data_IF_743481954792
#
_entry.id   IF_743481954792
#
_cell.length_a   1.000
_cell.length_b   1.000
_cell.length_c   1.000
_cell.angle_alpha   90.00
_cell.angle_beta   90.00
_cell.angle_gamma   90.00
#
_symmetry.space_group_name_H-M   'P 1'
#
loop_
_entity.id
_entity.type
_entity.pdbx_description
1 polymer ?
#
# COMPACT_ATOMS: atom_id res chain seq x y z
N UNK A 1 -10.22 13.06 -2.80
CA UNK A 1 -8.70 12.95 -3.07
C UNK A 1 -8.07 14.18 -4.09
N UNK A 2 -9.12 14.64 -4.99
CA UNK A 2 -8.80 16.01 -5.94
C UNK A 2 -8.63 16.91 -5.31
N UNK A 3 -10.03 17.48 -4.57
CA UNK A 3 -9.57 18.89 -3.36
C UNK A 3 -8.22 18.76 -2.70
N UNK A 4 -8.29 17.68 -1.49
CA UNK A 4 -7.21 17.53 -0.73
C UNK A 4 -5.90 17.49 -1.96
N UNK A 5 -5.10 16.93 -2.89
CA UNK A 5 -4.30 17.37 -3.71
C UNK A 5 -4.25 18.92 -4.31
N UNK A 6 -5.38 19.21 -4.33
CA UNK A 6 -5.21 21.06 -4.57
C UNK A 6 -4.88 21.45 -3.55
N UNK A 7 -5.19 21.33 -2.22
CA UNK A 7 -4.74 22.09 -1.32
C UNK A 7 -3.27 21.78 -0.45
N UNK A 8 -2.86 20.26 -1.21
CA UNK A 8 -1.64 19.74 -0.78
C UNK A 8 -0.96 20.83 -1.64
N UNK A 9 -0.62 21.10 -2.87
CA UNK A 9 -0.14 22.02 -3.73
C UNK A 9 0.01 23.37 -3.28
N UNK A 10 -1.89 23.83 -2.94
CA UNK A 10 -1.68 25.32 -2.30
C UNK A 10 -0.49 25.92 -1.11
N UNK A 11 -0.86 24.81 0.16
CA UNK A 11 -0.35 24.84 1.39
C UNK A 11 1.02 24.06 1.56
N UNK A 12 1.81 23.09 0.43
CA UNK A 12 2.55 22.75 0.36
C UNK A 12 3.17 21.42 1.54
N UNK A 13 2.18 20.79 1.71
CA UNK A 13 1.92 19.64 2.53
C UNK A 13 1.65 18.13 1.77
N UNK A 14 2.49 17.36 2.12
CA UNK A 14 2.50 16.18 1.42
C UNK A 14 1.21 15.24 1.97
N UNK A 15 0.74 14.16 1.13
CA UNK A 15 -0.69 13.32 0.88
C UNK A 15 -0.43 12.03 1.11
N UNK A 16 -0.40 11.25 2.72
CA UNK A 16 -0.42 9.90 2.31
C UNK A 16 -1.55 9.44 2.80
N UNK A 17 -2.15 8.43 1.80
CA UNK A 17 -3.33 8.01 1.64
C UNK A 17 -3.61 6.60 2.45
N UNK A 18 -4.25 6.40 3.39
CA UNK A 18 -4.65 5.02 3.98
C UNK A 18 -5.51 4.72 3.04
N UNK A 19 -5.48 3.49 2.37
CA UNK A 19 -5.99 2.65 1.81
C UNK A 19 -6.10 1.13 2.13
N UNK A 20 -6.08 0.98 3.38
CA UNK A 20 -5.95 -0.13 4.32
C UNK A 20 -7.25 -1.18 4.15
N UNK A 21 -8.63 -0.69 3.84
CA UNK A 21 -9.70 -1.14 3.23
C UNK A 21 -10.28 -0.90 1.81
N UNK A 22 -9.37 -0.70 0.82
CA UNK A 22 -9.82 0.17 -0.41
C UNK A 22 -9.19 -0.49 -1.49
N UNK A 23 -8.48 -1.40 -1.30
CA UNK A 23 -7.94 -2.56 -2.67
C UNK A 23 -9.01 -2.80 -3.79
N UNK A 24 -8.55 -2.91 -4.67
CA UNK A 24 -9.54 -3.18 -5.66
C UNK A 24 -10.35 -1.58 -6.09
N UNK A 25 -10.70 -1.28 -5.05
CA UNK A 25 -11.25 0.20 -5.35
C UNK A 25 -10.96 1.27 -6.49
N UNK A 26 -11.52 2.12 -6.68
CA UNK A 26 -11.17 3.13 -8.08
C UNK A 26 -12.26 4.62 -7.79
N UNK A 27 -11.18 5.39 -7.83
CA UNK A 27 -11.80 7.04 -7.79
C UNK A 27 -11.50 7.34 -8.71
N UNK A 28 -12.56 8.24 -9.74
CA UNK A 28 -12.44 8.77 -10.78
C UNK A 28 -11.87 7.84 -11.99
N UNK A 29 -12.78 6.55 -12.17
CA UNK A 29 -12.12 5.74 -13.18
C UNK A 29 -10.73 5.02 -12.58
N UNK A 30 -10.01 5.46 -11.68
CA UNK A 30 -8.07 5.30 -11.53
C UNK A 30 -8.36 4.47 -10.32
N UNK A 31 -7.46 3.31 -10.65
CA UNK A 31 -7.13 2.08 -9.41
C UNK A 31 -6.59 3.23 -7.86
N UNK A 32 -7.40 2.42 -6.75
CA UNK A 32 -6.55 3.36 -5.62
C UNK A 32 -5.30 2.63 -5.92
N UNK A 33 -4.25 3.34 -5.31
CA UNK A 33 -2.73 3.19 -4.87
C UNK A 33 -2.06 3.64 -6.25
N UNK A 34 -3.15 4.40 -7.68
CA UNK A 34 -2.04 4.94 -8.13
C UNK A 34 -1.47 6.16 -8.15
N UNK A 35 -1.67 6.85 -6.77
CA UNK A 35 -1.02 8.07 -6.56
C UNK A 35 -1.51 8.98 -7.62
N UNK A 36 -2.39 9.21 -7.85
CA UNK A 36 -2.42 10.60 -8.94
C UNK A 36 -2.96 11.76 -7.96
N UNK A 37 -3.10 11.42 -6.70
CA UNK A 37 -3.71 12.55 -5.72
C UNK A 37 -2.99 12.50 -4.80
N UNK A 38 -2.15 11.76 -4.07
CA UNK A 38 -1.05 11.47 -3.48
C UNK A 38 -0.10 11.32 -3.40
N UNK A 39 1.23 11.16 -2.52
CA UNK A 39 2.53 10.99 -2.23
C UNK A 39 2.80 9.55 -2.50
N UNK A 40 1.57 9.12 -1.62
CA UNK A 40 1.97 7.77 -1.18
C UNK A 40 0.63 7.07 -0.59
N UNK A 41 0.51 5.68 -1.03
CA UNK A 41 -0.56 5.13 -0.94
C UNK A 41 -0.26 3.81 -0.04
N UNK A 42 -1.16 3.86 1.31
CA UNK A 42 -0.62 2.36 1.80
C UNK A 42 -2.19 1.54 2.21
N UNK A 43 -1.48 0.08 1.62
CA UNK A 43 -2.27 -0.95 2.56
C UNK A 43 -2.29 -2.01 3.45
N UNK A 44 -3.05 -2.42 3.69
CA UNK A 44 -2.82 -3.67 4.60
C UNK A 44 -3.12 -4.94 4.17
N UNK A 45 -2.65 -5.86 4.20
CA UNK A 45 -2.60 -7.28 3.68
C UNK A 45 -3.10 -8.58 5.15
N UNK A 46 -3.50 -7.91 5.85
CA UNK A 46 -4.14 -8.43 7.41
C UNK A 46 -5.33 -9.59 6.92
N UNK A 47 -5.18 -10.47 7.59
CA UNK A 47 -6.48 -11.66 7.11
C UNK A 47 -8.12 -11.13 6.96
N UNK A 48 -8.25 -10.19 8.05
CA UNK A 48 -9.53 -9.36 7.01
C UNK A 48 -9.87 -8.58 6.23
N UNK A 49 -8.67 -8.28 5.91
CA UNK A 49 -8.91 -7.48 4.39
C UNK A 49 -9.43 -8.20 3.37
N UNK A 50 -9.43 -7.73 2.20
CA UNK A 50 -10.28 -8.01 1.03
C UNK A 50 -9.21 -8.90 0.22
N UNK A 51 -8.00 -8.61 -0.05
CA UNK A 51 -7.33 -9.52 0.33
C UNK A 51 -5.98 -9.90 1.39
N UNK A 52 -5.47 -10.62 1.36
CA UNK A 52 -4.54 -11.25 2.64
C UNK A 52 -2.58 -11.85 2.18
N UNK A 53 -1.85 -11.36 2.70
CA UNK A 53 -1.13 -12.32 3.36
C UNK A 53 -0.62 -13.27 4.29
N UNK A 54 -1.71 -13.17 5.43
CA UNK A 54 -1.47 -13.57 6.23
C UNK A 54 -0.67 -12.34 7.32
N UNK A 55 0.26 -11.69 7.04
CA UNK A 55 1.14 -10.72 8.02
C UNK A 55 0.86 -9.78 6.72
N UNK A 56 1.25 -8.50 6.61
CA UNK A 56 1.63 -8.01 5.42
C UNK A 56 0.88 -5.95 5.26
N UNK A 57 2.01 -5.36 4.27
CA UNK A 57 1.09 -4.14 3.67
C UNK A 57 2.20 -3.96 2.38
N UNK A 58 1.73 -2.80 1.82
CA UNK A 58 2.28 -2.46 0.70
C UNK A 58 1.86 -1.21 0.66
N UNK A 59 3.19 0.05 0.27
CA UNK A 59 2.75 1.14 -0.19
C UNK A 59 3.63 1.54 -1.43
N UNK A 60 2.85 2.49 -1.95
CA UNK A 60 2.74 2.86 -3.30
C UNK A 60 3.38 4.27 -3.45
N UNK A 61 4.27 4.55 -4.61
CA UNK A 61 4.28 5.71 -4.57
C UNK A 61 4.73 6.25 -6.15
N UNK A 62 4.64 7.24 -7.14
CA UNK A 62 5.12 7.88 -8.36
C UNK A 62 6.99 8.50 -8.21
N UNK A 63 6.76 8.78 -7.27
CA UNK A 63 7.92 9.73 -6.73
C UNK A 63 9.15 8.39 -6.70
N UNK A 64 10.42 8.53 -7.60
CA UNK A 64 11.75 7.38 -7.35
C UNK A 64 12.05 7.65 -5.88
N UNK A 65 12.30 8.44 -5.50
CA UNK A 65 13.11 9.24 -4.44
C UNK A 65 12.33 8.41 -2.64
N UNK A 66 11.27 8.59 -3.14
CA UNK A 66 10.25 8.22 -2.14
C UNK A 66 10.26 6.82 -1.86
N UNK A 67 9.98 5.98 -3.26
CA UNK A 67 10.67 4.68 -3.25
C UNK A 67 11.66 3.75 -2.82
N UNK A 68 12.61 4.83 -3.10
CA UNK A 68 14.03 4.67 -2.88
C UNK A 68 14.67 4.88 -1.26
N UNK A 69 13.97 5.59 -0.85
CA UNK A 69 13.86 5.89 0.76
C UNK A 69 13.21 4.78 0.89
N UNK A 70 11.86 4.81 1.34
CA UNK A 70 11.20 3.07 1.52
C UNK A 70 11.30 2.07 1.35
N UNK A 71 12.32 1.55 0.33
CA UNK A 71 13.42 0.10 0.09
C UNK A 71 14.32 0.42 1.38
N UNK A 72 15.20 1.02 1.57
CA UNK A 72 16.20 1.25 2.06
C UNK A 72 15.45 1.43 3.79
N UNK A 73 14.89 1.98 4.35
CA UNK A 73 14.27 2.19 5.76
C UNK A 73 13.59 1.10 5.97
N UNK A 74 13.03 -0.20 5.19
CA UNK A 74 12.05 -1.35 5.28
C UNK A 74 13.20 -2.73 5.37
N UNK A 75 14.46 -1.71 5.15
CA UNK A 75 15.91 -3.14 5.41
C UNK A 75 16.87 -2.51 6.04
N UNK A 76 16.29 -2.01 6.97
CA UNK A 76 18.00 -1.53 8.18
C UNK A 76 18.37 -0.29 7.97
N UNK A 77 18.37 0.37 6.34
CA UNK A 77 18.97 1.21 6.24
C UNK A 77 19.98 1.42 5.56
N UNK A 78 20.28 -0.54 5.27
CA UNK A 78 21.80 -0.75 4.66
C UNK A 78 21.64 -0.69 3.37
N UNK A 79 22.75 -0.22 2.39
CA UNK A 79 23.38 -0.19 1.21
C UNK A 79 24.23 -1.07 0.59
N UNK A 80 24.66 -1.82 -0.57
CA UNK A 80 25.55 -2.32 -1.29
C UNK A 80 26.33 -1.62 -1.99
N UNK A 81 25.25 -0.57 -2.12
CA UNK A 81 26.24 0.63 -3.77
C UNK A 81 27.37 1.25 -2.96
N UNK A 82 28.07 1.21 -3.62
CA UNK A 82 29.24 1.61 -3.05
C UNK A 82 29.66 3.43 -3.29
N UNK A 83 28.66 3.28 -4.64
CA UNK A 83 28.40 5.40 -4.66
C UNK A 83 27.89 5.92 -3.51
N UNK A 84 27.05 5.01 -2.68
CA UNK A 84 26.05 5.42 -1.19
C UNK A 84 26.94 5.44 -0.30
N UNK A 85 28.25 5.03 -0.44
CA UNK A 85 29.16 4.24 0.95
C UNK A 85 29.49 5.58 1.81
N UNK A 86 29.91 5.75 2.66
CA UNK A 86 30.44 6.73 3.47
C UNK A 86 32.41 6.36 3.90
N UNK A 87 32.42 4.97 3.76
CA UNK A 87 33.42 4.24 3.75
C UNK A 87 33.64 3.24 2.90
N UNK A 88 35.25 3.06 2.53
CA UNK A 88 35.40 2.24 1.27
C UNK A 88 34.70 0.62 1.43
N UNK A 89 34.35 0.12 0.51
CA UNK A 89 34.21 -1.39 0.78
C UNK A 89 34.85 -2.36 0.81
N UNK A 90 35.15 -3.26 1.81
CA UNK A 90 36.13 -4.68 1.48
C UNK A 90 36.02 -5.18 1.03
N UNK A 91 35.12 -5.58 0.29
CA UNK A 91 34.98 -6.43 -0.48
C UNK A 91 33.85 -6.72 -0.81
N UNK A 92 33.17 -7.89 -1.62
CA UNK A 92 31.71 -8.39 -2.49
C UNK A 92 30.57 -8.25 -1.49
N UNK A 93 30.82 -9.05 0.28
CA UNK A 93 30.01 -9.03 0.84
C UNK A 93 29.68 -8.51 1.71
N UNK A 94 30.45 -7.16 1.77
CA UNK A 94 30.17 -5.96 2.48
C UNK A 94 28.97 -5.06 1.74
N UNK A 95 28.88 -4.38 3.40
CA UNK A 95 27.19 -3.60 3.05
C UNK A 95 27.81 -2.91 4.13
N UNK A 96 26.55 -1.49 4.22
CA UNK A 96 27.31 -0.52 5.19
C UNK A 96 25.19 -0.03 5.35
N UNK A 97 25.45 -0.12 7.11
CA UNK A 97 23.82 0.91 7.14
C UNK A 97 24.11 2.46 7.33
N UNK A 98 23.93 2.81 6.41
CA UNK A 98 23.81 4.61 5.70
C UNK A 98 22.50 5.21 6.31
N UNK A 99 21.56 4.57 7.09
CA UNK A 99 20.24 5.10 7.96
C UNK A 99 19.78 4.40 9.20
N UNK A 100 18.44 4.91 9.79
CA UNK A 100 18.36 4.01 10.51
C UNK A 100 16.79 3.52 9.62
N UNK A 101 17.06 2.54 9.83
CA UNK A 101 15.36 1.61 9.32
C UNK A 101 15.53 0.79 10.31
N UNK A 102 14.53 -0.35 9.51
CA UNK A 102 13.44 -1.28 10.42
C UNK A 102 13.99 -2.31 9.41
N UNK A 103 13.35 -3.93 10.18
CA UNK A 103 12.95 -4.72 9.59
C UNK A 103 11.51 -5.00 9.10
N UNK A 104 11.36 -4.25 8.18
CA UNK A 104 9.73 -4.49 7.53
C UNK A 104 9.75 -4.69 6.33
N UNK A 105 10.50 -5.94 5.88
CA UNK A 105 10.45 -6.82 4.84
C UNK A 105 9.45 -7.88 4.85
N UNK A 106 8.38 -7.38 4.07
CA UNK A 106 7.47 -9.01 3.17
C UNK A 106 8.65 -10.48 3.48
N UNK A 107 8.00 -11.25 3.59
CA UNK A 107 8.88 -12.40 3.18
C UNK A 107 7.71 -12.94 1.96
N UNK A 108 9.00 -13.77 0.93
CA UNK A 108 8.79 -14.21 -0.01
C UNK A 108 7.38 -15.23 -0.26
N UNK A 109 7.26 -16.10 0.89
CA UNK A 109 6.10 -16.67 1.10
C UNK A 109 4.79 -15.75 1.38
N UNK A 110 4.76 -15.07 1.69
CA UNK A 110 3.81 -14.00 1.99
C UNK A 110 3.42 -13.01 0.89
N UNK A 111 4.59 -12.84 0.19
CA UNK A 111 4.16 -11.79 -0.90
C UNK A 111 3.71 -12.91 -1.92
N UNK A 112 4.08 -13.99 -2.20
CA UNK A 112 3.84 -15.64 -3.20
C UNK A 112 1.83 -15.46 -2.58
N UNK A 113 1.83 -15.30 -1.05
CA UNK A 113 0.29 -15.27 -0.87
C UNK A 113 -0.26 -14.13 -1.84
N UNK A 114 0.36 -13.04 -1.49
CA UNK A 114 -0.24 -11.89 -1.91
C UNK A 114 -0.45 -12.08 -3.36
N UNK A 115 0.51 -12.39 -4.04
CA UNK A 115 0.46 -12.29 -6.18
C UNK A 115 -0.78 -13.27 -6.50
N UNK A 116 -1.27 -14.24 -5.33
CA UNK A 116 -2.20 -15.41 -5.62
C UNK A 116 -3.39 -14.60 -5.26
N UNK A 117 -3.75 -14.09 -4.12
CA UNK A 117 -4.53 -13.24 -4.12
C UNK A 117 -4.94 -12.24 -4.87
N UNK A 118 -4.28 -11.25 -4.98
CA UNK A 118 -4.91 -9.98 -6.04
C UNK A 118 -5.06 -10.80 -7.63
N UNK A 119 -4.96 -12.34 -8.28
CA UNK A 119 -5.38 -12.72 -9.59
C UNK A 119 -7.41 -12.61 -9.15
N UNK A 120 -7.44 -12.75 -7.83
CA UNK A 120 -8.94 -12.87 -7.52
C UNK A 120 -9.81 -11.48 -6.65
N UNK A 121 -9.23 -10.56 -7.06
CA UNK A 121 -9.31 -9.02 -6.21
C UNK A 121 -10.83 -8.55 -6.91
N UNK A 122 -10.56 -8.79 -8.40
CA UNK A 122 -11.60 -8.21 -9.06
C UNK A 122 -12.97 -8.70 -8.40
N UNK A 123 -13.20 -10.47 -8.38
CA UNK A 123 -14.12 -11.13 -8.11
C UNK A 123 -14.16 -10.98 -5.97
N UNK A 124 -13.44 -10.85 -5.77
CA UNK A 124 -13.60 -10.56 -4.17
C UNK A 124 -14.21 -9.36 -4.06
N UNK A 125 -14.16 -8.52 -4.36
CA UNK A 125 -14.90 -6.93 -4.48
C UNK A 125 -16.42 -7.17 -5.33
N UNK A 126 -16.23 -8.01 -6.21
CA UNK A 126 -17.59 -8.16 -6.76
C UNK A 126 -18.51 -8.74 -5.63
N UNK A 127 -17.74 -9.85 -5.10
CA UNK A 127 -18.75 -10.90 -4.29
C UNK A 127 -19.32 -10.20 -3.14
N UNK A 128 -18.14 -9.23 -2.53
CA UNK A 128 -18.89 -8.42 -1.31
C UNK A 128 -19.74 -7.80 -1.47
N UNK A 129 -19.58 -6.46 -2.67
CA UNK A 129 -20.78 -5.84 -3.30
C UNK A 129 -22.10 -6.35 -3.29
N UNK A 130 -22.24 -7.60 -3.93
CA UNK A 130 -23.37 -8.54 -4.28
C UNK A 130 -23.75 -8.81 -2.74
N UNK A 131 -23.47 -9.34 -1.92
CA UNK A 131 -23.48 -9.73 -0.41
C UNK A 131 -24.39 -8.45 -0.04
N UNK A 132 -23.79 -6.85 0.01
CA UNK A 132 -23.49 -6.06 0.74
C UNK A 132 -25.12 -5.28 0.21
N UNK A 133 -25.16 -5.76 -1.41
CA UNK A 133 -26.75 -5.61 -1.90
C UNK A 133 -27.66 -6.27 -1.61
N UNK A 134 -27.45 -7.86 -1.02
CA UNK A 134 -28.54 -8.55 -0.22
C UNK A 134 -29.36 -8.00 0.95
N UNK A 135 -28.22 -7.28 1.74
CA UNK A 135 -28.11 -7.09 3.30
C UNK A 135 -28.92 -5.67 3.10
N UNK A 136 -28.31 -4.79 2.17
CA UNK A 136 -29.05 -3.25 1.52
C UNK A 136 -30.52 -3.75 1.60
N UNK A 137 -31.14 -4.51 1.27
CA UNK A 137 -32.45 -4.69 0.34
C UNK A 137 -32.99 -5.27 1.52
N UNK A 138 -32.55 -6.21 2.12
CA UNK A 138 -33.08 -6.90 3.37
C UNK A 138 -33.32 -6.18 4.54
N UNK A 139 -32.34 -5.23 4.73
CA UNK A 139 -32.56 -4.13 6.01
C UNK A 139 -34.11 -3.35 5.26
N UNK A 140 -33.98 -2.66 4.25
CA UNK A 140 -35.29 -1.94 3.62
C UNK A 140 -36.34 -2.48 3.99
N UNK A 141 -36.69 -3.98 3.32
CA UNK A 141 -37.64 -4.40 3.47
C UNK A 141 -37.99 -5.14 5.02
N UNK A 142 -37.22 -4.66 5.84
CA UNK A 142 -37.67 -4.98 6.82
C UNK A 142 -38.07 -3.72 7.94
N UNK A 143 -38.49 -2.49 7.35
CA UNK A 143 -38.19 -0.67 7.54
C UNK A 143 -36.84 -0.55 8.26
N UNK A 144 -35.65 -1.25 8.28
CA UNK A 144 -34.68 -0.42 9.11
C UNK A 144 -33.96 0.35 7.96
N UNK A 145 -33.56 1.26 8.55
CA UNK A 145 -32.87 2.67 8.06
C UNK A 145 -30.96 1.91 8.49
N UNK A 146 -30.60 2.20 7.21
CA UNK A 146 -29.33 1.45 7.42
C UNK A 146 -28.45 2.92 6.55
N UNK A 147 -27.17 3.48 7.00
CA UNK A 147 -26.32 4.48 7.03
C UNK A 147 -25.58 4.14 5.02
#
# INVERSE_FOLDING_TARGET
MKKISSLSKEYGFSVIEDASHAIGGRYQGKSIGCCQYSDITVFSFHPVKIITTAEGGLATTNDVSIADKMKSLRSHGITRDTSLMTSVSEGDWYYQQIDLGFNYRMTDVHAALGVSQMKQVDEFVRRRSDIAGIYDKEFKDAGLDVL
#
